data_IF_237101737180
#
_entry.id   IF_237101737180
#
_cell.length_a   1.000
_cell.length_b   1.000
_cell.length_c   1.000
_cell.angle_alpha   90.00
_cell.angle_beta   90.00
_cell.angle_gamma   90.00
#
_symmetry.space_group_name_H-M   'P 1'
#
loop_
_entity.id
_entity.type
_entity.pdbx_description
1 polymer ?
#
# COMPACT_ATOMS: atom_id res chain seq x y z
N UNK A 1 -21.33 -2.99 13.98
CA UNK A 1 -21.48 -2.01 12.75
C UNK A 1 -20.36 -0.72 13.21
N UNK A 2 -19.68 -0.97 11.80
CA UNK A 2 -18.81 0.26 11.80
C UNK A 2 -19.49 1.69 11.46
N UNK A 3 -19.31 2.62 12.35
CA UNK A 3 -19.94 3.95 12.07
C UNK A 3 -19.44 4.72 10.22
N UNK A 4 -20.62 5.04 9.98
CA UNK A 4 -20.02 5.71 8.87
C UNK A 4 -19.58 7.01 9.40
N UNK A 5 -18.03 7.33 8.86
CA UNK A 5 -17.51 8.21 9.16
C UNK A 5 -16.76 9.31 7.56
N UNK A 6 -17.60 9.47 7.48
CA UNK A 6 -17.11 10.63 5.93
C UNK A 6 -16.06 11.40 5.84
N UNK A 7 -16.24 12.44 7.19
CA UNK A 7 -15.33 13.77 7.44
C UNK A 7 -13.69 12.95 7.53
N UNK A 8 -13.85 11.98 8.26
CA UNK A 8 -12.17 11.50 8.60
C UNK A 8 -12.32 10.44 7.03
N UNK A 9 -13.06 10.12 6.40
CA UNK A 9 -12.23 9.35 5.26
C UNK A 9 -12.09 10.35 4.13
N UNK A 10 -13.01 11.04 4.03
CA UNK A 10 -12.27 12.38 3.02
C UNK A 10 -11.01 13.08 3.24
N UNK A 11 -10.24 13.33 4.88
CA UNK A 11 -9.10 13.71 5.00
C UNK A 11 -7.91 12.63 4.59
N UNK A 12 -8.08 11.99 5.19
CA UNK A 12 -7.19 10.78 4.96
C UNK A 12 -7.29 10.16 3.16
N UNK A 13 -8.35 10.52 2.51
CA UNK A 13 -7.40 10.30 1.13
C UNK A 13 -7.46 11.37 0.56
N UNK A 14 -7.72 12.88 0.73
CA UNK A 14 -6.66 13.57 0.50
C UNK A 14 -5.27 13.91 0.85
N UNK A 15 -5.20 13.57 2.05
CA UNK A 15 -3.94 13.68 2.62
C UNK A 15 -3.00 12.47 1.90
N UNK A 16 -3.32 11.36 1.86
CA UNK A 16 -2.83 10.41 0.66
C UNK A 16 -2.46 10.92 -0.79
N UNK A 17 -3.57 11.58 -1.13
CA UNK A 17 -3.42 12.61 -2.78
C UNK A 17 -2.63 13.47 -2.64
N UNK A 18 -2.49 14.15 -1.61
CA UNK A 18 -1.22 15.34 -1.20
C UNK A 18 -0.11 14.70 -1.37
N UNK A 19 0.10 13.74 -0.59
CA UNK A 19 1.39 12.78 -0.38
C UNK A 19 2.05 12.69 -1.80
N UNK A 20 0.32 12.10 -2.49
CA UNK A 20 1.25 11.73 -3.96
C UNK A 20 1.74 13.00 -5.25
N UNK A 21 0.84 13.54 -4.84
CA UNK A 21 1.16 14.69 -5.61
C UNK A 21 2.42 15.53 -5.22
N UNK A 22 2.50 15.91 -4.41
CA UNK A 22 3.97 15.56 -3.98
C UNK A 22 5.16 15.48 -4.12
N UNK A 23 5.11 14.30 -4.17
CA UNK A 23 6.55 13.43 -4.85
C UNK A 23 6.28 13.23 -5.89
N UNK A 24 5.19 13.58 -6.98
CA UNK A 24 4.78 13.90 -8.56
C UNK A 24 5.68 15.02 -9.14
N UNK A 25 5.37 16.26 -8.01
CA UNK A 25 5.69 17.39 -8.26
C UNK A 25 7.77 17.53 -8.03
N UNK A 26 7.87 17.30 -7.27
CA UNK A 26 9.35 17.07 -6.18
C UNK A 26 9.90 16.29 -6.96
N UNK A 27 9.52 15.29 -7.52
CA UNK A 27 10.78 14.09 -8.20
C UNK A 27 10.41 14.09 -9.74
N UNK A 28 9.04 14.92 -9.93
CA UNK A 28 9.22 14.22 -11.71
C UNK A 28 8.47 12.69 -12.03
N UNK A 29 8.23 11.68 -10.84
CA UNK A 29 7.97 10.43 -10.77
C UNK A 29 6.62 10.20 -10.06
N UNK A 30 6.07 9.05 -11.06
CA UNK A 30 5.14 8.77 -9.91
C UNK A 30 4.94 7.89 -8.86
N UNK A 31 3.96 8.21 -7.59
CA UNK A 31 4.52 7.13 -6.56
C UNK A 31 4.33 5.40 -7.31
N UNK A 32 4.80 4.69 -6.18
CA UNK A 32 4.70 3.07 -6.73
C UNK A 32 5.79 2.42 -5.31
N UNK A 33 4.98 2.09 -4.09
CA UNK A 33 6.00 2.08 -3.27
C UNK A 33 7.05 0.40 -3.68
N UNK A 34 6.31 -0.73 -4.21
CA UNK A 34 7.09 -2.04 -4.69
C UNK A 34 7.99 -1.13 -5.44
N UNK A 35 7.55 -0.22 -6.42
CA UNK A 35 9.18 -0.17 -7.48
C UNK A 35 10.33 1.15 -6.57
N UNK A 36 9.76 1.58 -5.48
CA UNK A 36 11.01 2.54 -4.97
C UNK A 36 11.48 1.31 -4.01
N UNK A 37 10.62 0.67 -3.38
CA UNK A 37 11.61 -0.80 -2.79
C UNK A 37 12.34 -1.54 -3.06
N UNK A 38 12.09 -2.03 -4.34
CA UNK A 38 12.92 -2.77 -5.44
C UNK A 38 14.58 -2.37 -5.91
N UNK A 39 13.94 -1.02 -6.35
CA UNK A 39 15.31 -0.42 -6.44
C UNK A 39 16.26 0.20 -5.32
N UNK A 40 15.85 0.48 -3.95
CA UNK A 40 16.65 0.09 -3.00
C UNK A 40 16.58 -0.71 -2.85
N UNK A 41 16.54 -1.43 -3.01
CA UNK A 41 17.19 -3.27 -2.32
C UNK A 41 18.28 -3.86 -3.90
N UNK A 42 18.31 -2.76 -5.05
CA UNK A 42 18.85 -3.25 -5.83
C UNK A 42 20.24 -2.39 -5.94
N UNK A 43 20.07 -1.56 -4.59
CA UNK A 43 21.36 -0.40 -4.62
C UNK A 43 21.30 0.22 -5.71
N UNK A 44 20.57 0.41 -6.62
CA UNK A 44 20.81 0.91 -7.78
C UNK A 44 20.04 3.09 -7.15
N UNK A 45 20.76 3.83 -6.39
CA UNK A 45 20.66 4.91 -6.18
C UNK A 45 20.70 6.03 -7.11
N UNK A 46 21.51 5.82 -8.35
CA UNK A 46 21.47 6.84 -8.98
C UNK A 46 21.19 8.45 -8.56
N UNK A 47 20.14 8.71 -9.33
CA UNK A 47 19.81 10.27 -8.80
C UNK A 47 19.05 10.50 -7.80
N UNK A 48 19.01 8.97 -6.76
CA UNK A 48 17.35 8.65 -6.14
C UNK A 48 17.53 8.91 -4.69
N UNK A 49 18.35 9.55 -4.16
CA UNK A 49 18.43 9.57 -2.61
C UNK A 49 17.53 9.89 -1.80
N UNK A 50 16.41 10.12 -2.28
CA UNK A 50 15.27 10.34 -1.90
C UNK A 50 14.57 9.40 -1.42
N UNK A 51 14.25 8.25 -1.96
CA UNK A 51 14.23 6.67 -2.18
C UNK A 51 13.92 6.39 -0.73
N UNK A 52 15.08 6.00 -0.29
CA UNK A 52 15.37 5.70 1.12
C UNK A 52 14.51 6.17 2.05
N UNK A 53 15.23 7.81 1.89
CA UNK A 53 14.33 8.88 2.69
C UNK A 53 12.89 8.54 2.80
N UNK A 54 12.08 8.46 1.53
CA UNK A 54 10.79 8.09 1.34
C UNK A 54 10.30 7.17 2.13
N UNK A 55 10.74 5.70 1.90
CA UNK A 55 10.63 4.64 2.83
C UNK A 55 11.16 4.81 4.12
N UNK A 56 12.13 5.44 4.70
CA UNK A 56 12.02 5.37 6.35
C UNK A 56 10.52 6.47 6.78
N UNK A 57 10.62 7.63 6.40
CA UNK A 57 9.38 8.52 6.66
C UNK A 57 7.82 7.65 6.52
N UNK A 58 7.83 6.37 5.70
CA UNK A 58 6.64 5.66 5.63
C UNK A 58 6.60 4.80 6.69
N UNK A 59 7.86 4.08 7.49
CA UNK A 59 7.67 3.43 8.18
C UNK A 59 7.76 4.05 9.75
N UNK A 60 8.81 5.44 9.64
CA UNK A 60 8.83 6.24 10.91
C UNK A 60 7.23 6.97 11.26
N UNK A 61 6.72 7.55 10.25
CA UNK A 61 5.25 7.96 10.54
C UNK A 61 4.44 7.35 11.58
N UNK A 62 3.59 5.83 11.26
CA UNK A 62 3.13 5.35 12.25
C UNK A 62 3.55 5.15 13.36
N UNK A 63 4.87 4.72 13.50
CA UNK A 63 5.31 4.40 14.78
C UNK A 63 5.85 5.38 15.54
N UNK A 64 5.36 6.80 15.24
CA UNK A 64 5.43 8.10 15.61
C UNK A 64 3.68 8.59 15.98
N UNK A 65 3.15 8.25 14.90
CA UNK A 65 1.69 8.20 15.15
C UNK A 65 1.20 7.69 16.38
N UNK A 66 1.95 6.43 16.28
CA UNK A 66 1.12 5.24 17.83
C UNK A 66 1.58 6.14 18.57
N UNK A 67 2.60 6.66 19.11
CA UNK A 67 3.04 7.29 20.57
C UNK A 67 2.55 8.36 21.02
N UNK A 68 1.43 9.26 19.78
CA UNK A 68 0.90 10.56 20.67
C UNK A 68 -0.67 10.57 20.34
N UNK A 69 -1.01 9.62 19.63
CA UNK A 69 -2.37 8.63 19.28
C UNK A 69 -2.63 7.39 19.05
N UNK A 70 -2.68 7.08 20.26
CA UNK A 70 -2.81 5.55 20.67
C UNK A 70 -4.11 5.00 19.98
N UNK A 71 -4.27 4.40 18.76
CA UNK A 71 -5.40 3.62 18.67
C UNK A 71 -5.95 2.68 19.07
N UNK A 72 -7.38 2.67 19.51
CA UNK A 72 -7.45 1.19 20.41
C UNK A 72 -8.16 0.46 19.43
N UNK A 73 -7.06 -0.38 18.48
CA UNK A 73 -7.04 -0.96 17.66
C UNK A 73 -6.20 -1.75 17.51
N UNK A 74 -6.02 -3.14 18.87
CA UNK A 74 -4.97 -3.84 18.96
C UNK A 74 -4.44 -4.47 18.14
N UNK A 75 -3.03 -4.21 17.31
CA UNK A 75 -2.62 -5.12 16.35
C UNK A 75 -2.32 -5.92 16.50
N UNK A 76 -3.48 -6.96 16.25
CA UNK A 76 -3.09 -8.63 16.85
C UNK A 76 -2.39 -9.24 15.42
N UNK A 77 -1.12 -9.83 16.09
CA UNK A 77 -0.32 -10.25 15.55
C UNK A 77 -0.43 -11.68 14.64
N UNK A 78 -0.61 -11.64 13.38
CA UNK A 78 -1.13 -12.87 12.30
C UNK A 78 0.10 -13.62 12.66
N UNK A 79 -0.55 -14.81 12.62
CA UNK A 79 0.77 -16.19 12.59
C UNK A 79 2.37 -15.72 11.57
N UNK A 80 3.27 -16.15 11.81
CA UNK A 80 4.78 -15.93 10.72
C UNK A 80 4.52 -16.49 9.92
N UNK A 81 3.84 -18.09 9.73
CA UNK A 81 3.48 -18.24 8.20
C UNK A 81 2.74 -17.97 7.52
N UNK A 82 1.48 -17.44 7.92
CA UNK A 82 0.93 -16.51 7.06
C UNK A 82 1.44 -15.31 6.41
N UNK A 83 2.31 -14.34 7.69
CA UNK A 83 3.02 -13.18 7.54
C UNK A 83 3.64 -13.38 6.10
N UNK A 84 4.66 -14.45 6.28
CA UNK A 84 5.82 -14.66 5.28
C UNK A 84 5.08 -15.37 4.04
N UNK A 85 4.26 -15.96 3.63
CA UNK A 85 3.85 -16.23 2.70
C UNK A 85 2.54 -15.47 1.77
N UNK A 86 2.22 -14.56 2.70
CA UNK A 86 1.16 -13.00 2.16
C UNK A 86 2.45 -12.53 1.53
N UNK A 87 3.50 -11.91 2.72
CA UNK A 87 4.59 -11.00 1.87
C UNK A 87 5.21 -11.42 0.44
N UNK A 88 5.72 -12.58 0.57
CA UNK A 88 6.43 -13.18 -0.73
C UNK A 88 5.20 -13.50 -2.20
N UNK A 89 3.95 -13.74 -1.76
CA UNK A 89 3.10 -13.19 -2.74
C UNK A 89 2.89 -12.01 -3.28
N UNK A 90 2.50 -11.17 -2.16
CA UNK A 90 2.81 -9.80 -2.32
C UNK A 90 3.75 -9.19 -3.21
N UNK A 91 4.74 -9.72 -2.67
CA UNK A 91 6.28 -9.38 -3.96
C UNK A 91 6.27 -10.01 -4.98
N UNK A 92 5.88 -11.07 -5.55
CA UNK A 92 5.82 -11.64 -6.32
C UNK A 92 4.70 -11.00 -7.45
N UNK A 93 3.51 -10.93 -6.59
CA UNK A 93 2.39 -10.38 -7.23
C UNK A 93 2.62 -8.99 -8.14
N UNK A 94 3.13 -8.36 -7.20
CA UNK A 94 3.74 -6.69 -7.72
C UNK A 94 4.44 -6.76 -8.30
N UNK A 95 5.63 -7.53 -8.75
CA UNK A 95 6.28 -7.55 -9.96
C UNK A 95 5.56 -8.05 -11.15
N UNK A 96 4.97 -9.19 -11.00
CA UNK A 96 4.35 -9.51 -12.27
C UNK A 96 3.51 -9.00 -12.72
N UNK A 97 2.64 -7.94 -11.81
CA UNK A 97 1.60 -6.79 -12.29
C UNK A 97 2.13 -5.43 -12.87
N UNK A 98 3.56 -5.48 -12.76
CA UNK A 98 3.95 -4.26 -12.83
C UNK A 98 4.07 -2.76 -12.49
N UNK A 99 3.58 -3.39 -10.94
CA UNK A 99 3.12 -2.10 -9.77
C UNK A 99 2.41 -2.66 -8.47
N UNK A 100 2.15 -1.88 -8.18
CA UNK A 100 1.43 -2.11 -7.00
C UNK A 100 0.28 -1.24 -6.98
N UNK A 101 -0.75 -1.39 -5.70
CA UNK A 101 -2.12 -0.75 -5.81
C UNK A 101 -1.88 0.62 -5.60
N UNK A 102 -0.61 1.18 -5.03
CA UNK A 102 -0.53 2.62 -4.68
C UNK A 102 -0.08 3.30 -5.95
N UNK A 103 0.74 2.46 -7.05
CA UNK A 103 0.76 2.86 -8.57
C UNK A 103 0.01 3.02 -9.37
N UNK A 104 -1.01 1.69 -9.24
CA UNK A 104 -2.24 1.05 -9.97
C UNK A 104 -3.34 2.21 -9.72
N UNK A 105 -3.58 1.91 -8.43
CA UNK A 105 -5.00 2.52 -8.07
C UNK A 105 -4.60 4.29 -7.88
N UNK A 106 -3.91 4.73 -6.72
CA UNK A 106 -3.71 5.80 -6.64
C UNK A 106 -3.40 6.68 -7.32
N UNK A 107 -2.09 6.35 -8.20
CA UNK A 107 -1.75 7.50 -9.27
C UNK A 107 -2.65 7.44 -10.68
N UNK A 108 -2.64 5.80 -11.07
CA UNK A 108 -2.83 5.02 -12.00
C UNK A 108 -4.20 5.52 -12.80
N UNK A 109 -4.93 5.48 -11.52
CA UNK A 109 -6.54 5.35 -11.94
C UNK A 109 -6.79 6.83 -11.89
N UNK A 110 -6.22 8.08 -11.26
CA UNK A 110 -6.25 9.62 -11.46
C UNK A 110 -5.52 9.68 -12.70
N UNK A 111 -5.06 9.02 -13.39
CA UNK A 111 -4.34 9.62 -14.91
C UNK A 111 -5.24 8.70 -15.83
N UNK A 112 -6.73 8.38 -15.65
CA UNK A 112 -7.13 7.61 -16.66
C UNK A 112 -6.73 6.68 -17.30
N UNK A 113 -6.07 5.41 -17.15
CA UNK A 113 -5.04 4.44 -17.52
C UNK A 113 -5.93 3.47 -17.47
N UNK A 114 -6.63 3.02 -18.74
CA UNK A 114 -6.98 1.96 -19.01
C UNK A 114 -6.64 0.45 -18.50
N UNK A 115 -5.33 0.54 -18.57
CA UNK A 115 -4.20 -0.73 -17.53
C UNK A 115 -4.19 -0.43 -16.62
N UNK A 116 -4.00 0.73 -15.85
CA UNK A 116 -4.15 0.81 -14.23
C UNK A 116 -5.60 0.47 -13.37
N UNK A 117 -7.09 0.95 -14.12
CA UNK A 117 -8.20 0.35 -14.11
C UNK A 117 -8.57 -0.91 -13.76
N UNK A 118 -8.15 -1.63 -14.96
CA UNK A 118 -7.76 -3.08 -15.38
C UNK A 118 -7.18 -3.76 -14.32
N UNK A 119 -6.16 -3.33 -13.66
CA UNK A 119 -5.16 -4.20 -12.53
C UNK A 119 -6.11 -4.22 -11.54
N UNK A 120 -6.38 -2.74 -10.97
CA UNK A 120 -6.87 -2.30 -9.76
C UNK A 120 -8.26 -3.34 -9.46
N UNK A 121 -9.09 -3.15 -10.43
CA UNK A 121 -10.30 -4.32 -10.35
C UNK A 121 -9.68 -5.75 -10.24
N UNK A 122 -8.47 -6.01 -10.64
CA UNK A 122 -8.36 -7.75 -10.50
C UNK A 122 -7.80 -7.88 -9.27
N UNK A 123 -6.99 -6.56 -8.61
CA UNK A 123 -6.30 -6.61 -7.39
C UNK A 123 -7.46 -6.95 -6.20
N UNK A 124 -8.44 -6.22 -6.61
CA UNK A 124 -9.39 -5.70 -5.49
C UNK A 124 -10.57 -7.06 -5.39
N UNK A 125 -10.78 -7.56 -6.96
CA UNK A 125 -11.55 -8.61 -7.04
C UNK A 125 -11.05 -10.32 -6.27
N UNK A 126 -9.13 -9.92 -6.55
CA UNK A 126 -8.75 -11.38 -5.43
C UNK A 126 -8.31 -10.51 -4.04
N UNK A 127 -8.25 -10.07 -3.97
CA UNK A 127 -8.26 -9.66 -2.43
C UNK A 127 -9.71 -9.92 -1.53
N UNK A 128 -11.23 -9.64 -2.39
CA UNK A 128 -12.30 -9.91 -1.80
C UNK A 128 -12.78 -11.54 -1.98
N UNK A 129 -11.86 -12.52 -3.05
CA UNK A 129 -12.43 -13.84 -3.21
C UNK A 129 -10.94 -14.29 -1.82
N UNK A 130 -9.88 -13.53 -1.91
CA UNK A 130 -9.14 -14.31 -0.44
C UNK A 130 -9.59 -14.29 0.46
N UNK A 131 -10.08 -12.95 1.02
CA UNK A 131 -10.98 -12.79 2.32
C UNK A 131 -12.02 -13.40 2.76
N UNK A 132 -13.06 -13.90 1.36
CA UNK A 132 -13.84 -14.69 1.03
C UNK A 132 -13.47 -16.11 1.24
N UNK A 133 -12.47 -16.58 1.07
CA UNK A 133 -12.33 -18.11 1.03
C UNK A 133 -11.57 -18.52 2.52
N UNK A 134 -10.47 -17.26 2.95
CA UNK A 134 -9.88 -17.33 4.66
C UNK A 134 -11.04 -17.64 4.98
N UNK A 135 -11.84 -16.38 5.57
CA UNK A 135 -12.99 -16.18 6.50
C UNK A 135 -13.46 -17.50 6.61
N UNK A 136 -14.78 -18.00 5.49
CA UNK A 136 -15.89 -18.95 5.25
C UNK A 136 -14.63 -20.56 5.27
N UNK A 137 -13.59 -20.65 4.96
CA UNK A 137 -13.14 -21.79 4.76
C UNK A 137 -12.17 -22.60 5.78
N UNK A 138 -11.63 -21.91 6.25
CA UNK A 138 -10.37 -21.83 7.02
C UNK A 138 -10.99 -21.40 8.64
N UNK A 139 -11.92 -20.44 8.89
CA UNK A 139 -11.90 -19.98 10.17
C UNK A 139 -11.23 -18.75 10.51
N UNK A 140 -11.80 -18.03 11.33
CA UNK A 140 -10.85 -16.52 11.70
C UNK A 140 -9.54 -17.04 12.43
N UNK A 141 -9.25 -18.07 12.36
CA UNK A 141 -7.86 -18.70 13.35
C UNK A 141 -6.49 -18.48 12.34
N UNK A 142 -6.58 -17.83 11.60
CA UNK A 142 -5.52 -17.75 10.81
C UNK A 142 -4.71 -16.01 11.16
#
# INVERSE_FOLDING_TARGET
MTEFTPIPSLFGGLLIGLSAAVVFVFFGRILGISGIVARTLNFDFGSGLWRPFFLIGLVVSPAVLSMIAPSPHEFEPMGLIPMMIGGFLVGYGTRVGSGCTSGHGICGISRLSKRSIVATCTFMTAAVLTVFVVRHLFGSEL
#
